data_IF_055364218166
#
_entry.id   IF_055364218166
#
_cell.length_a   1.000
_cell.length_b   1.000
_cell.length_c   1.000
_cell.angle_alpha   90.00
_cell.angle_beta   90.00
_cell.angle_gamma   90.00
#
_symmetry.space_group_name_H-M   'P 1'
#
loop_
_entity.id
_entity.type
_entity.pdbx_description
1 polymer ?
#
# COMPACT_ATOMS: atom_id res chain seq x y z
N UNK A 1 -26.12 -21.01 15.79
CA UNK A 1 -24.63 -20.25 16.00
C UNK A 1 -24.16 -20.08 14.64
N UNK A 2 -23.92 -19.51 14.10
CA UNK A 2 -23.23 -19.22 13.56
C UNK A 2 -21.68 -19.30 13.18
N UNK A 3 -20.88 -19.79 12.37
CA UNK A 3 -20.11 -20.28 12.42
C UNK A 3 -18.89 -19.19 12.70
N UNK A 4 -18.15 -18.39 13.75
CA UNK A 4 -17.02 -17.66 13.46
C UNK A 4 -16.17 -17.96 12.83
N UNK A 5 -15.79 -17.35 11.56
CA UNK A 5 -15.08 -17.27 10.39
C UNK A 5 -13.80 -16.46 11.37
N UNK A 6 -12.54 -17.34 12.19
CA UNK A 6 -11.65 -16.53 12.66
C UNK A 6 -10.65 -16.55 11.63
N UNK A 7 -10.55 -15.80 10.60
CA UNK A 7 -9.56 -14.92 9.54
C UNK A 7 -7.78 -15.36 11.01
N UNK A 8 -7.14 -16.16 10.20
CA UNK A 8 -5.85 -16.24 10.94
C UNK A 8 -5.04 -15.67 10.36
N UNK A 9 -4.38 -14.81 10.28
CA UNK A 9 -3.34 -14.01 10.00
C UNK A 9 -1.84 -14.56 9.54
N UNK A 10 -1.50 -15.31 8.85
CA UNK A 10 -0.29 -15.89 8.26
C UNK A 10 0.33 -14.74 7.61
N UNK A 11 1.03 -14.36 7.98
CA UNK A 11 2.31 -13.21 7.74
C UNK A 11 3.06 -14.31 6.63
N UNK A 12 3.09 -13.34 5.76
CA UNK A 12 3.96 -14.40 4.23
C UNK A 12 5.34 -13.07 3.97
N UNK A 13 6.29 -13.33 4.48
CA UNK A 13 7.70 -13.42 4.27
C UNK A 13 8.62 -13.52 3.22
N UNK A 14 9.14 -12.43 3.02
CA UNK A 14 10.35 -12.27 1.42
C UNK A 14 10.57 -13.36 1.14
N UNK A 15 11.30 -14.84 1.96
CA UNK A 15 11.97 -15.74 1.75
C UNK A 15 10.55 -16.71 1.78
N UNK A 16 9.49 -16.58 2.13
CA UNK A 16 8.21 -17.56 1.78
C UNK A 16 7.66 -17.14 0.51
N UNK A 17 7.92 -16.12 0.00
CA UNK A 17 7.50 -15.45 -1.34
C UNK A 17 8.15 -16.05 -2.19
N UNK A 18 9.52 -16.22 -2.27
CA UNK A 18 10.55 -16.32 -2.87
C UNK A 18 10.56 -18.15 -2.79
N UNK A 19 10.56 -19.13 -2.01
CA UNK A 19 10.20 -20.36 -1.88
C UNK A 19 9.21 -21.03 -2.44
N UNK A 20 7.99 -20.29 -2.33
CA UNK A 20 6.14 -20.24 -3.09
C UNK A 20 7.04 -19.78 -4.22
N UNK A 21 7.75 -19.59 -5.11
CA UNK A 21 7.90 -19.13 -6.27
C UNK A 21 6.97 -18.47 -6.92
N UNK A 22 6.18 -17.26 -5.78
CA UNK A 22 5.70 -16.32 -6.10
C UNK A 22 6.24 -14.77 -6.67
N UNK A 23 5.61 -13.83 -6.97
CA UNK A 23 6.02 -12.42 -8.12
C UNK A 23 6.29 -11.30 -6.68
N UNK A 24 7.30 -11.75 -6.15
CA UNK A 24 7.57 -10.13 -5.13
C UNK A 24 7.60 -9.17 -5.67
N UNK A 25 8.87 -9.45 -6.97
CA UNK A 25 8.84 -7.60 -7.55
C UNK A 25 7.61 -7.21 -7.91
N UNK A 26 6.60 -7.98 -8.27
CA UNK A 26 4.99 -7.59 -8.77
C UNK A 26 3.69 -7.23 -8.14
N UNK A 27 4.18 -7.68 -7.01
CA UNK A 27 3.62 -7.55 -5.66
C UNK A 27 4.19 -6.10 -5.23
N UNK A 28 5.37 -6.02 -5.00
CA UNK A 28 5.83 -4.73 -4.56
C UNK A 28 5.22 -3.32 -5.45
N UNK A 29 5.03 -3.59 -6.56
CA UNK A 29 4.49 -2.82 -7.43
C UNK A 29 2.96 -2.66 -7.59
N UNK A 30 2.36 -3.26 -7.40
CA UNK A 30 0.67 -3.57 -6.87
C UNK A 30 0.70 -2.17 -5.35
N UNK A 31 1.60 -2.66 -4.59
CA UNK A 31 1.23 -2.37 -3.82
C UNK A 31 2.06 -0.84 -3.54
N UNK A 32 3.09 -0.45 -4.21
CA UNK A 32 3.41 1.29 -4.82
C UNK A 32 2.56 2.01 -5.71
N UNK A 33 1.64 0.93 -6.38
CA UNK A 33 0.30 1.71 -6.96
C UNK A 33 -0.76 1.99 -6.33
N UNK A 34 -1.07 1.10 -5.20
CA UNK A 34 -2.35 0.92 -4.33
C UNK A 34 -1.88 2.48 -3.46
N UNK A 35 -0.82 2.65 -2.79
CA UNK A 35 -0.32 3.37 -2.12
C UNK A 35 -0.49 4.94 -2.51
N UNK A 36 0.09 4.98 -4.11
CA UNK A 36 0.28 6.30 -4.75
C UNK A 36 -1.50 6.77 -5.11
N UNK A 37 -2.21 6.21 -4.92
CA UNK A 37 -3.84 5.83 -5.45
C UNK A 37 -4.45 6.49 -3.98
N UNK A 38 -3.90 5.96 -2.84
CA UNK A 38 -4.44 6.20 -1.52
C UNK A 38 -3.70 7.97 -1.76
N UNK A 39 -2.50 7.88 -1.39
CA UNK A 39 -2.10 9.33 -0.85
C UNK A 39 -2.62 10.66 -1.94
N UNK A 40 -2.78 10.19 -3.43
CA UNK A 40 -3.07 11.31 -4.59
C UNK A 40 -4.51 11.42 -4.44
N UNK A 41 -5.34 10.06 -4.73
CA UNK A 41 -6.68 10.18 -5.96
C UNK A 41 -7.44 10.27 -4.45
N UNK A 42 -7.48 9.30 -3.64
CA UNK A 42 -8.31 8.81 -3.03
C UNK A 42 -7.93 10.67 -1.72
N UNK A 43 -6.82 10.77 -1.62
CA UNK A 43 -6.45 12.01 -0.71
C UNK A 43 -6.37 11.20 1.14
N UNK A 44 -6.17 10.10 1.15
CA UNK A 44 -5.78 9.75 2.24
C UNK A 44 -4.58 9.08 3.09
N UNK A 45 -4.01 9.44 4.20
CA UNK A 45 -2.93 8.92 4.81
C UNK A 45 -2.50 7.64 5.09
N UNK A 46 -3.56 6.88 4.39
CA UNK A 46 -3.17 5.57 4.42
C UNK A 46 -2.85 4.70 6.10
N UNK A 47 -3.07 5.39 6.80
CA UNK A 47 -3.35 4.62 8.07
C UNK A 47 -3.48 3.42 7.96
N UNK A 48 -2.82 2.54 8.67
CA UNK A 48 -3.52 0.73 9.48
C UNK A 48 -3.66 -0.21 7.94
N UNK A 49 -3.52 1.11 6.98
CA UNK A 49 -3.54 -0.13 5.39
C UNK A 49 -3.27 -1.55 6.18
N UNK A 50 -3.32 -2.38 5.67
CA UNK A 50 -3.32 -3.63 5.51
C UNK A 50 -3.70 -4.61 3.78
N UNK A 51 -2.00 -5.45 3.41
CA UNK A 51 -1.90 -5.98 2.24
C UNK A 51 -2.06 -7.40 2.35
N UNK A 52 -3.08 -8.09 1.50
CA UNK A 52 -3.70 -9.72 2.09
C UNK A 52 -3.50 -10.17 0.28
N UNK A 53 -3.12 -11.79 0.33
CA UNK A 53 -3.28 -12.02 -0.88
C UNK A 53 -4.57 -13.07 -0.84
N UNK A 54 -5.59 -12.96 -1.45
CA UNK A 54 -6.65 -13.76 -1.58
C UNK A 54 -6.83 -13.97 -3.41
N UNK A 55 -7.81 -14.97 -3.62
CA UNK A 55 -8.82 -14.98 -4.51
C UNK A 55 -8.81 -13.92 -5.47
N UNK A 56 -8.82 -13.94 -6.84
CA UNK A 56 -9.67 -12.72 -7.28
C UNK A 56 -10.77 -13.26 -7.48
N UNK A 57 -11.98 -11.63 -7.43
CA UNK A 57 -13.45 -11.68 -7.52
C UNK A 57 -13.29 -12.55 -9.09
N UNK A 58 -14.32 -13.02 -8.23
CA UNK A 58 -15.66 -13.85 -9.99
C UNK A 58 -15.85 -12.90 -10.69
N UNK A 59 -15.66 -12.84 -11.51
CA UNK A 59 -16.11 -11.35 -13.01
C UNK A 59 -17.34 -12.43 -12.86
N UNK A 60 -18.41 -12.12 -12.73
CA UNK A 60 -19.59 -12.24 -13.59
C UNK A 60 -19.46 -12.03 -14.93
N UNK A 61 -19.18 -12.54 -15.96
CA UNK A 61 -19.22 -12.51 -16.80
C UNK A 61 -18.05 -13.02 -17.80
N UNK A 62 -18.11 -13.82 -18.67
CA UNK A 62 -17.44 -15.13 -19.66
C UNK A 62 -17.16 -14.15 -21.04
N UNK A 63 -16.66 -13.17 -21.19
CA UNK A 63 -16.26 -12.22 -21.77
C UNK A 63 -14.70 -11.52 -21.98
N UNK A 64 -13.81 -11.63 -22.89
CA UNK A 64 -12.61 -10.82 -23.05
C UNK A 64 -13.05 -9.51 -22.72
N UNK A 65 -12.56 -8.94 -21.69
CA UNK A 65 -12.48 -7.56 -21.28
C UNK A 65 -11.49 -7.31 -22.34
N UNK A 66 -11.36 -6.76 -23.30
CA UNK A 66 -10.12 -6.62 -24.29
C UNK A 66 -10.13 -4.95 -23.75
N UNK A 67 -10.48 -4.11 -22.72
CA UNK A 67 -10.31 -2.96 -22.40
C UNK A 67 -8.67 -2.33 -21.66
N UNK A 68 -7.84 -2.47 -22.19
CA UNK A 68 -6.38 -1.61 -21.44
C UNK A 68 -6.44 -0.37 -20.61
N UNK A 69 -7.92 0.15 -20.01
CA UNK A 69 -8.36 0.83 -18.99
C UNK A 69 -8.01 0.03 -17.68
N UNK A 70 -6.61 -0.20 -17.72
CA UNK A 70 -6.30 -1.12 -16.12
C UNK A 70 -6.02 0.00 -15.27
N UNK A 71 -7.41 0.52 -15.27
CA UNK A 71 -7.12 1.15 -13.41
C UNK A 71 -6.54 0.36 -12.26
N UNK A 72 -6.26 1.05 -11.41
CA UNK A 72 -5.33 0.97 -10.41
C UNK A 72 -6.21 -0.46 -9.59
N UNK A 73 -5.37 -1.86 -9.40
CA UNK A 73 -5.82 -2.80 -8.47
C UNK A 73 -6.90 -4.14 -9.36
N UNK A 74 -6.50 -3.79 -10.42
CA UNK A 74 -6.76 -5.44 -11.34
C UNK A 74 -5.72 -6.10 -11.97
N UNK A 75 -5.27 -6.40 -11.27
CA UNK A 75 -3.85 -7.35 -11.57
C UNK A 75 -4.08 -9.06 -10.27
N UNK A 76 -4.61 -9.80 -11.67
CA UNK A 76 -4.58 -11.52 -11.29
C UNK A 76 -2.96 -11.90 -11.47
N UNK A 77 -2.55 -11.98 -10.39
CA UNK A 77 -1.63 -13.13 -10.34
C UNK A 77 -1.41 -14.48 -10.74
N UNK A 78 -0.30 -15.04 -11.34
CA UNK A 78 -0.69 -16.56 -11.15
C UNK A 78 0.19 -17.31 -10.75
N UNK A 79 1.48 -16.61 -11.01
CA UNK A 79 2.97 -17.49 -10.52
C UNK A 79 2.80 -18.07 -9.38
N UNK A 80 3.77 -19.75 -8.74
CA UNK A 80 3.71 -19.51 -7.72
C UNK A 80 2.40 -21.15 -7.08
N UNK A 81 2.82 -20.98 -6.19
CA UNK A 81 1.67 -22.26 -5.35
C UNK A 81 0.48 -21.81 -4.86
N UNK A 82 -0.09 -20.52 -5.17
CA UNK A 82 -1.34 -19.83 -4.43
C UNK A 82 -2.27 -20.10 -5.61
N UNK A 83 -2.00 -20.58 -7.31
CA UNK A 83 -2.61 -19.89 -8.21
C UNK A 83 -3.12 -18.89 -8.64
N UNK A 84 -4.28 -18.68 -9.22
CA UNK A 84 -4.79 -17.38 -9.55
C UNK A 84 -5.52 -16.50 -8.13
N UNK A 85 -4.72 -15.83 -7.85
CA UNK A 85 -5.16 -14.61 -6.74
C UNK A 85 -4.69 -13.11 -7.21
N UNK A 86 -4.90 -12.43 -6.35
CA UNK A 86 -4.99 -10.97 -6.12
C UNK A 86 -4.11 -10.50 -4.97
N UNK A 87 -3.87 -9.18 -5.22
CA UNK A 87 -3.88 -8.25 -3.80
C UNK A 87 -5.13 -7.63 -3.26
N UNK A 88 -5.24 -7.89 -2.51
CA UNK A 88 -6.11 -6.53 -1.40
C UNK A 88 -5.97 -5.81 -0.70
N UNK A 89 -6.90 -4.84 -0.56
CA UNK A 89 -6.21 -3.33 0.63
C UNK A 89 -7.48 -3.80 1.40
N UNK A 90 -7.04 -3.94 2.64
CA UNK A 90 -7.74 -3.82 4.50
C UNK A 90 -7.77 -3.33 5.25
N UNK A 91 -8.48 -2.80 5.79
CA UNK A 91 -8.64 -2.08 6.98
C UNK A 91 -7.90 -0.42 7.41
N UNK A 92 -9.01 0.29 6.09
CA UNK A 92 -8.43 1.43 5.80
C UNK A 92 -9.81 2.51 6.68
N UNK A 93 -10.21 2.27 7.43
CA UNK A 93 -11.03 2.50 8.63
C UNK A 93 -10.62 3.51 9.59
N UNK A 94 -8.85 3.56 9.82
CA UNK A 94 -7.82 4.34 10.28
C UNK A 94 -7.61 5.44 9.75
N UNK A 95 -7.86 5.28 8.10
CA UNK A 95 -7.52 6.57 7.31
C UNK A 95 -8.06 7.93 7.61
N UNK A 96 -6.98 8.91 7.59
CA UNK A 96 -7.91 10.59 7.40
C UNK A 96 -7.26 11.35 5.86
N UNK A 97 -8.30 12.51 5.94
CA UNK A 97 -7.66 12.98 4.92
C UNK A 97 -6.58 13.60 4.78
N UNK A 98 -5.63 13.35 3.68
CA UNK A 98 -4.45 14.08 3.50
C UNK A 98 -4.12 15.15 3.58
N UNK A 99 -3.42 16.18 3.83
CA UNK A 99 -2.81 17.59 3.04
C UNK A 99 -2.39 17.37 2.09
N UNK A 100 -2.52 18.34 1.19
CA UNK A 100 -1.46 17.92 -0.25
C UNK A 100 -0.31 18.89 0.11
N UNK A 101 0.51 19.38 1.23
CA UNK A 101 1.57 19.90 1.91
C UNK A 101 2.73 19.27 2.24
N UNK A 102 3.90 20.01 2.47
CA UNK A 102 5.00 19.44 2.98
C UNK A 102 4.88 18.95 4.74
N UNK A 103 3.58 19.09 5.41
CA UNK A 103 3.23 19.07 6.53
C UNK A 103 2.60 17.93 6.38
N UNK A 104 1.55 17.98 5.46
CA UNK A 104 1.01 15.92 5.17
C UNK A 104 2.06 15.14 4.88
N UNK A 105 2.72 15.48 3.82
CA UNK A 105 3.95 14.86 4.06
C UNK A 105 4.89 14.01 4.64
N UNK A 106 4.49 14.86 6.21
CA UNK A 106 5.17 14.17 7.29
C UNK A 106 4.23 13.39 7.74
N UNK A 107 2.84 13.55 7.53
CA UNK A 107 2.17 12.66 8.35
C UNK A 107 1.92 11.04 7.47
N UNK A 108 2.16 11.26 6.36
CA UNK A 108 1.83 10.44 5.36
C UNK A 108 3.64 8.94 5.90
N UNK A 109 5.04 9.82 5.64
CA UNK A 109 5.32 9.06 6.12
C UNK A 109 5.83 8.66 7.46
N UNK A 110 5.37 8.95 8.51
CA UNK A 110 4.76 8.65 9.51
C UNK A 110 4.07 7.21 9.66
N UNK A 111 2.68 7.44 8.92
CA UNK A 111 1.95 6.21 8.26
C UNK A 111 2.91 4.84 7.70
N UNK A 112 3.67 5.21 7.20
CA UNK A 112 4.03 4.66 5.96
C UNK A 112 5.41 3.79 7.31
N UNK A 113 5.70 4.50 8.24
CA UNK A 113 6.41 3.45 9.22
C UNK A 113 5.97 2.70 10.17
N UNK A 114 4.60 3.55 10.66
CA UNK A 114 4.30 2.72 11.76
C UNK A 114 3.24 1.74 11.69
N UNK A 115 3.14 1.59 10.38
CA UNK A 115 1.91 0.48 9.73
C UNK A 115 3.24 -0.50 9.79
N UNK A 116 2.28 -1.81 9.60
CA UNK A 116 2.83 -3.03 9.81
C UNK A 116 4.14 -3.25 8.00
N UNK A 117 4.88 -3.95 8.15
CA UNK A 117 6.03 -3.67 7.52
C UNK A 117 6.04 -4.55 6.37
N UNK A 118 4.11 -4.17 5.66
CA UNK A 118 4.21 -4.46 3.86
C UNK A 118 5.20 -4.17 3.20
N UNK A 119 4.73 -2.79 3.16
CA UNK A 119 6.05 -1.75 2.12
C UNK A 119 7.36 -2.62 2.15
N UNK A 120 8.69 -2.63 0.97
CA UNK A 120 9.54 -2.70 0.98
C UNK A 120 10.29 -1.92 1.91
N UNK A 121 11.65 -2.59 2.41
CA UNK A 121 11.96 -1.77 3.46
C UNK A 121 13.57 -1.08 2.99
N UNK A 122 13.51 0.01 2.75
CA UNK A 122 14.58 1.15 2.04
C UNK A 122 15.91 1.02 3.12
N UNK A 123 15.91 0.49 4.26
CA UNK A 123 17.12 0.28 4.99
C UNK A 123 17.61 -0.89 4.57
N UNK A 124 17.45 -1.72 3.55
CA UNK A 124 18.05 -3.38 3.76
C UNK A 124 19.20 -3.33 2.86
N UNK A 125 19.93 -4.46 3.62
CA UNK A 125 21.20 -4.45 2.78
C UNK A 125 21.33 -5.88 1.95
N UNK A 126 20.58 -6.03 1.82
CA UNK A 126 20.46 -7.28 1.08
C UNK A 126 19.91 -6.87 -0.78
N UNK A 127 20.97 -7.55 -1.10
CA UNK A 127 20.77 -7.64 -2.73
C UNK A 127 19.73 -7.36 -3.63
N UNK A 128 18.81 -8.37 -2.69
CA UNK A 128 17.19 -8.78 -3.71
C UNK A 128 16.01 -7.53 -3.01
N UNK A 129 16.60 -7.54 -1.83
CA UNK A 129 15.55 -6.52 -1.07
C UNK A 129 15.33 -5.17 -1.79
N UNK A 130 17.16 -4.56 -2.00
CA UNK A 130 17.51 -3.01 -2.67
C UNK A 130 16.79 -3.59 -3.76
N UNK A 131 16.87 -4.39 -4.78
CA UNK A 131 15.77 -4.42 -5.95
C UNK A 131 14.22 -4.28 -5.40
N UNK A 132 13.79 -4.72 -5.02
CA UNK A 132 12.84 -4.68 -4.34
C UNK A 132 12.03 -3.04 -4.15
N UNK A 133 12.96 -2.48 -2.97
CA UNK A 133 12.36 -1.07 -3.07
C UNK A 133 12.75 -0.63 -4.05
N UNK A 134 13.90 -0.59 -5.03
CA UNK A 134 14.03 0.23 -6.33
C UNK A 134 13.07 -0.44 -7.11
N UNK A 135 11.91 -1.69 -7.16
CA UNK A 135 10.95 -1.45 -7.86
C UNK A 135 9.69 -0.68 -7.25
N UNK A 136 9.51 -0.92 -6.29
CA UNK A 136 8.66 -0.06 -5.41
C UNK A 136 8.68 0.97 -5.40
N UNK A 137 9.77 2.01 -5.23
CA UNK A 137 9.91 3.53 -5.29
C UNK A 137 9.67 3.77 -6.67
N UNK A 138 10.07 2.99 -7.88
CA UNK A 138 10.29 3.41 -9.07
C UNK A 138 8.73 3.66 -9.59
N UNK A 139 8.00 2.90 -9.26
CA UNK A 139 6.62 2.03 -9.72
C UNK A 139 5.59 3.57 -9.14
N UNK A 140 6.23 3.36 -7.91
CA UNK A 140 5.43 4.53 -6.77
C UNK A 140 5.47 6.11 -7.78
N UNK A 141 6.61 6.14 -7.83
CA UNK A 141 7.04 8.06 -8.84
C UNK A 141 6.17 7.28 -9.79
N UNK A 142 6.57 6.56 -10.51
CA UNK A 142 5.63 6.49 -12.11
C UNK A 142 4.21 6.61 -11.94
N UNK A 143 3.55 6.07 -11.20
CA UNK A 143 1.89 5.85 -10.67
C UNK A 143 2.18 7.25 -10.10
N UNK A 144 2.35 8.09 -9.82
CA UNK A 144 2.47 9.26 -9.02
C UNK A 144 2.01 10.55 -10.28
N UNK A 145 3.24 9.86 -11.26
CA UNK A 145 3.31 11.01 -12.10
C UNK A 145 1.84 11.22 -13.53
N UNK A 146 1.84 9.56 -13.31
CA UNK A 146 -0.39 9.66 -14.04
C UNK A 146 -0.89 10.10 -13.24
N UNK A 147 -0.94 9.81 -12.20
CA UNK A 147 -2.08 10.41 -11.24
C UNK A 147 -2.01 11.80 -10.94
N UNK A 148 -0.51 12.55 -10.98
CA UNK A 148 -1.00 14.09 -11.52
C UNK A 148 -1.34 14.91 -12.72
N UNK A 149 -0.67 14.24 -13.96
CA UNK A 149 -1.06 14.48 -15.04
C UNK A 149 -2.56 14.65 -15.47
N UNK A 150 -3.82 13.59 -14.53
CA UNK A 150 -5.04 13.76 -14.95
C UNK A 150 -5.85 14.59 -13.99
N UNK A 151 -4.74 14.89 -12.96
CA UNK A 151 -5.40 16.16 -12.05
C UNK A 151 -5.51 17.38 -13.02
N UNK A 152 -6.43 18.53 -12.53
CA UNK A 152 -6.59 19.87 -13.07
C UNK A 152 -4.98 20.84 -12.93
N UNK A 153 -4.60 21.63 -13.51
CA UNK A 153 -3.36 22.61 -13.93
C UNK A 153 -2.91 22.92 -12.16
N UNK A 154 -3.88 23.61 -11.58
CA UNK A 154 -3.80 24.37 -10.56
C UNK A 154 -3.55 23.53 -9.61
N UNK A 155 -4.51 22.18 -9.58
CA UNK A 155 -4.33 20.97 -8.15
C UNK A 155 -2.60 20.56 -8.50
N UNK A 156 -2.54 20.20 -9.62
CA UNK A 156 -0.98 20.01 -10.26
C UNK A 156 0.30 20.31 -9.21
N UNK A 157 0.20 21.81 -9.78
CA UNK A 157 1.14 22.40 -9.42
C UNK A 157 1.35 22.66 -8.18
N UNK A 158 0.55 22.61 -7.49
CA UNK A 158 1.57 22.40 -5.90
C UNK A 158 1.15 21.43 -5.31
N UNK A 159 1.00 19.83 -6.13
CA UNK A 159 1.21 18.85 -5.83
C UNK A 159 2.44 18.48 -6.45
N UNK A 160 3.08 19.04 -7.35
CA UNK A 160 4.46 17.83 -8.12
C UNK A 160 5.58 17.58 -8.09
N UNK A 161 5.51 18.09 -6.72
CA UNK A 161 7.13 17.87 -5.97
C UNK A 161 6.55 16.78 -4.42
N UNK A 162 5.31 16.84 -4.34
CA UNK A 162 4.62 15.99 -3.21
C UNK A 162 5.84 14.11 -3.35
N UNK A 163 5.14 13.87 -4.40
CA UNK A 163 5.44 12.52 -4.38
C UNK A 163 7.11 12.00 -4.38
N UNK A 164 8.36 12.80 -4.61
CA UNK A 164 9.53 12.89 -4.71
C UNK A 164 10.16 13.23 -3.20
N UNK A 165 8.85 13.96 -2.34
CA UNK A 165 9.31 14.38 -1.28
C UNK A 165 9.01 13.54 -0.40
N UNK A 166 7.92 12.70 -0.41
CA UNK A 166 7.20 11.28 0.24
C UNK A 166 8.55 10.51 0.15
N UNK A 167 9.43 9.72 -0.85
CA UNK A 167 9.82 9.35 -1.20
C UNK A 167 11.66 9.57 -0.43
N UNK A 168 11.74 10.66 -0.35
CA UNK A 168 13.14 11.18 -0.15
C UNK A 168 13.11 11.27 1.49
N UNK A 169 11.93 11.75 2.47
CA UNK A 169 11.20 11.78 3.89
C UNK A 169 11.49 10.61 4.00
N UNK A 170 10.88 9.30 3.18
CA UNK A 170 11.05 7.81 3.65
C UNK A 170 12.10 7.35 4.08
N UNK A 171 13.21 7.65 3.01
CA UNK A 171 14.69 7.37 3.13
C UNK A 171 15.80 8.01 4.28
N UNK A 172 14.92 9.55 4.30
CA UNK A 172 15.45 10.24 4.92
C UNK A 172 15.24 10.28 6.82
N UNK A 173 14.17 9.31 7.05
CA UNK A 173 13.56 8.98 8.50
C UNK A 173 13.67 7.38 9.02
N UNK A 174 14.80 6.95 7.90
CA UNK A 174 15.05 5.60 8.65
C UNK A 174 15.43 5.47 9.77
N UNK A 175 14.64 4.61 10.71
CA UNK A 175 14.94 4.21 12.43
C UNK A 175 14.70 5.74 13.36
N UNK A 176 13.77 6.49 12.63
CA UNK A 176 13.16 7.62 13.57
C UNK A 176 11.94 7.23 13.98
N UNK A 177 11.33 6.25 13.75
CA UNK A 177 9.65 5.49 13.61
C UNK A 177 10.27 4.42 14.14
N UNK A 178 10.01 4.36 15.37
CA UNK A 178 9.62 2.68 16.58
C UNK A 178 8.19 1.86 16.44
N UNK A 179 8.40 0.55 16.55
CA UNK A 179 6.97 0.29 16.52
C UNK A 179 6.42 0.62 17.70
N UNK A 180 4.75 0.50 17.98
CA UNK A 180 4.16 0.60 19.42
C UNK A 180 4.04 1.76 20.06
N UNK A 181 4.53 3.03 19.45
CA UNK A 181 3.73 4.29 20.30
C UNK A 181 2.03 4.15 19.60
N UNK A 182 1.17 4.22 20.48
CA UNK A 182 -0.16 3.98 20.03
C UNK A 182 -0.81 5.24 19.94
N UNK A 183 -1.04 5.45 18.68
CA UNK A 183 -2.00 6.25 18.55
C UNK A 183 -2.69 6.84 19.41
N UNK A 184 -2.75 7.80 20.33
CA UNK A 184 -3.44 8.51 21.24
C UNK A 184 -5.01 8.98 20.29
N UNK A 185 -5.47 8.11 20.31
CA UNK A 185 -7.11 8.42 20.06
C UNK A 185 -7.38 10.21 20.50
N UNK A 186 -7.81 10.75 19.95
CA UNK A 186 -8.20 11.87 20.86
C UNK A 186 -9.27 11.48 21.26
N UNK A 187 -9.23 11.96 22.84
CA UNK A 187 -9.82 11.59 23.60
C UNK A 187 -11.70 11.75 23.76
N UNK A 188 -12.29 10.71 23.36
CA UNK A 188 -13.37 10.27 23.02
C UNK A 188 -14.09 9.02 22.45
N UNK A 189 -14.80 8.49 23.53
CA UNK A 189 -15.46 7.65 23.76
C UNK A 189 -15.16 5.99 23.43
N UNK A 190 -14.57 5.27 24.29
CA UNK A 190 -14.74 3.92 24.20
C UNK A 190 -15.81 3.36 24.20
N UNK A 191 -16.13 2.22 22.78
CA UNK A 191 -16.98 1.13 22.89
C UNK A 191 -16.10 0.09 23.10
N UNK A 192 -16.28 -0.29 24.75
CA UNK A 192 -16.13 -1.62 24.96
C UNK A 192 -17.65 -2.60 24.88
N UNK A 193 -17.20 -3.58 24.10
CA UNK A 193 -18.10 -4.98 24.41
C UNK A 193 -18.08 -5.58 22.92
N UNK A 194 -17.85 -6.83 22.36
CA UNK A 194 -18.03 -7.98 23.57
C UNK A 194 -17.21 -8.99 22.84
N UNK A 195 -17.32 -9.96 23.49
CA UNK A 195 -16.51 -10.93 23.69
C UNK A 195 -16.02 -11.74 22.22
#
# INVERSE_FOLDING_TARGET
MPRSISLRNYPLHIDQIEELGLPAHEYASAMADALAFLLWDAGIDACDVEFVLARPRAHDGDGPTTTEEAGFGTKTFTPGELGPHELWVLDFDCCRPLRMTGEGIKDAVERFWRNDPYYPNPDTKCAEDVKLWETFRDRFLETSGRIMASKAEEEREGMRQLPEQFIARVVETIGMYSKGVPMLRPSGTWCQGYC
#
